data_IF_327512035819
#
_entry.id   IF_327512035819
#
_cell.length_a   1.000
_cell.length_b   1.000
_cell.length_c   1.000
_cell.angle_alpha   90.00
_cell.angle_beta   90.00
_cell.angle_gamma   90.00
#
_symmetry.space_group_name_H-M   'P 1'
#
loop_
_entity.id
_entity.type
_entity.pdbx_description
1 polymer ?
#
# COMPACT_ATOMS: atom_id res chain seq x y z
N UNK A 1 41.19 57.19 25.21
CA UNK A 1 39.27 57.31 26.29
C UNK A 1 38.19 57.66 25.18
N UNK A 2 37.61 56.88 24.25
CA UNK A 2 36.63 57.22 23.95
C UNK A 2 35.88 55.68 23.77
N UNK A 3 34.74 55.45 23.93
CA UNK A 3 33.83 53.92 24.48
C UNK A 3 33.12 53.35 23.34
N UNK A 4 33.06 52.15 23.05
CA UNK A 4 32.27 51.06 22.47
C UNK A 4 30.61 51.66 22.43
N UNK A 5 29.88 51.52 21.61
CA UNK A 5 29.02 50.52 21.66
C UNK A 5 28.76 49.43 20.31
N UNK A 6 28.77 48.59 20.37
CA UNK A 6 28.49 47.46 19.69
C UNK A 6 26.88 47.10 19.93
N UNK A 7 25.84 47.69 18.74
CA UNK A 7 24.79 47.72 18.61
C UNK A 7 24.04 46.09 18.87
N UNK A 8 24.18 45.23 19.40
CA UNK A 8 23.59 43.89 19.41
C UNK A 8 22.06 44.04 18.71
N UNK A 9 22.15 43.95 17.59
CA UNK A 9 20.75 43.13 16.64
C UNK A 9 20.55 41.86 18.01
N UNK A 10 19.65 41.76 18.85
CA UNK A 10 18.84 40.85 19.93
C UNK A 10 17.93 40.00 18.42
N UNK A 11 18.30 39.03 18.27
CA UNK A 11 16.79 38.04 17.01
C UNK A 11 15.83 38.28 17.79
N UNK A 12 14.77 39.07 17.21
CA UNK A 12 13.74 39.34 17.54
C UNK A 12 12.65 37.80 17.90
N UNK A 13 11.77 37.56 18.36
CA UNK A 13 11.26 36.69 18.65
C UNK A 13 10.99 36.01 17.39
N UNK A 14 11.70 34.43 18.04
CA UNK A 14 11.05 33.55 16.88
C UNK A 14 9.84 33.44 16.67
N UNK A 15 9.03 33.52 15.27
CA UNK A 15 7.66 33.00 15.15
C UNK A 15 7.65 31.29 15.47
N UNK A 16 6.60 31.38 15.59
CA UNK A 16 6.47 29.68 15.87
C UNK A 16 6.25 28.73 14.86
N UNK A 17 6.54 27.59 15.21
CA UNK A 17 7.19 26.42 14.58
C UNK A 17 6.43 26.22 13.43
N UNK A 18 5.23 26.14 13.72
CA UNK A 18 4.10 26.22 13.32
C UNK A 18 3.57 27.27 12.02
N UNK A 19 3.61 28.70 12.21
CA UNK A 19 3.92 29.61 10.80
C UNK A 19 4.87 30.01 10.78
N UNK A 20 6.29 29.25 10.62
CA UNK A 20 7.46 28.96 9.65
C UNK A 20 6.76 28.06 8.64
N UNK A 21 6.39 26.58 9.02
CA UNK A 21 5.99 25.79 7.90
C UNK A 21 4.99 26.43 7.36
N UNK A 22 3.93 27.01 7.83
CA UNK A 22 2.47 27.55 6.80
C UNK A 22 3.38 28.60 5.53
N UNK A 23 4.62 29.44 6.47
CA UNK A 23 5.41 30.63 5.44
C UNK A 23 5.72 29.38 4.33
N UNK A 24 6.33 28.37 4.63
CA UNK A 24 6.85 27.47 3.54
C UNK A 24 5.93 26.71 2.52
N UNK A 25 5.03 26.67 3.16
CA UNK A 25 4.20 25.76 2.46
C UNK A 25 2.72 27.03 1.53
N UNK A 26 3.48 28.15 1.75
CA UNK A 26 2.25 28.95 1.32
C UNK A 26 3.23 29.26 -0.01
N UNK A 27 4.93 29.62 0.20
CA UNK A 27 5.70 29.84 -1.15
C UNK A 27 5.79 28.64 -1.89
N UNK A 28 6.23 27.25 -1.49
CA UNK A 28 5.97 26.38 -2.69
C UNK A 28 4.45 25.96 -2.84
N UNK A 29 3.30 26.73 -2.75
CA UNK A 29 2.06 26.44 -3.37
C UNK A 29 2.21 27.67 -4.15
N UNK A 30 3.46 28.30 -4.70
CA UNK A 30 2.97 29.33 -5.41
C UNK A 30 4.09 28.86 -6.52
N UNK A 31 4.97 28.37 -6.19
CA UNK A 31 6.51 27.83 -6.89
C UNK A 31 7.85 28.15 -6.70
N UNK A 32 7.88 28.84 -5.32
CA UNK A 32 8.66 29.65 -5.06
C UNK A 32 9.49 28.90 -4.31
N UNK A 33 10.02 28.57 -4.57
CA UNK A 33 11.28 26.86 -4.44
C UNK A 33 12.55 27.78 -3.86
N UNK A 34 12.88 28.67 -4.86
CA UNK A 34 14.39 29.50 -4.44
C UNK A 34 14.32 30.68 -2.74
N UNK A 35 12.91 30.48 -2.76
CA UNK A 35 12.51 31.48 -1.73
C UNK A 35 12.46 30.93 -0.20
N UNK A 36 12.16 29.47 -0.48
CA UNK A 36 11.56 28.47 0.36
C UNK A 36 12.41 27.82 0.69
N UNK A 37 13.89 27.58 0.24
CA UNK A 37 15.08 26.50 0.18
C UNK A 37 15.62 26.85 1.57
N UNK A 38 15.76 28.45 1.73
CA UNK A 38 16.98 28.99 3.14
C UNK A 38 16.12 28.81 4.17
N UNK A 39 14.52 29.27 4.26
CA UNK A 39 13.85 29.15 4.87
C UNK A 39 13.88 27.38 5.52
N UNK A 40 13.71 26.70 4.67
CA UNK A 40 13.72 24.65 5.24
C UNK A 40 14.99 25.09 5.92
N UNK A 41 16.41 25.37 4.99
CA UNK A 41 17.28 24.80 5.95
C UNK A 41 17.50 25.61 7.19
N UNK A 42 16.79 26.51 7.31
CA UNK A 42 17.00 27.77 8.44
C UNK A 42 16.45 26.11 9.68
N UNK A 43 15.06 25.71 9.21
CA UNK A 43 14.37 24.87 10.19
C UNK A 43 15.09 23.33 10.35
N UNK A 44 15.82 22.89 9.18
CA UNK A 44 16.59 22.12 9.53
C UNK A 44 17.41 21.68 10.55
N UNK A 45 18.15 23.22 10.25
CA UNK A 45 19.56 23.26 11.12
C UNK A 45 18.73 23.36 12.70
N UNK A 46 17.82 24.16 12.83
CA UNK A 46 17.23 24.13 13.80
C UNK A 46 16.27 22.86 14.79
N UNK A 47 15.79 22.32 13.73
CA UNK A 47 15.41 21.02 14.31
C UNK A 47 16.62 19.87 14.83
N UNK A 48 17.76 20.18 14.11
CA UNK A 48 18.78 19.31 15.02
C UNK A 48 19.39 19.49 16.22
N UNK A 49 19.46 20.82 16.26
CA UNK A 49 20.30 21.65 17.42
C UNK A 49 19.17 21.32 18.63
N UNK A 50 17.70 21.09 18.42
CA UNK A 50 16.84 21.40 19.42
C UNK A 50 16.94 19.88 19.37
N UNK A 51 16.82 18.61 19.04
CA UNK A 51 16.89 17.33 18.86
C UNK A 51 15.19 17.04 18.80
N UNK A 52 14.31 17.70 17.91
CA UNK A 52 13.56 17.92 17.18
C UNK A 52 12.82 16.88 16.16
N UNK A 53 12.91 15.65 16.27
CA UNK A 53 12.78 14.77 15.28
C UNK A 53 11.38 14.84 14.67
N UNK A 54 10.20 15.38 15.08
CA UNK A 54 9.11 15.68 13.78
C UNK A 54 9.91 16.60 13.00
N UNK A 55 9.82 17.78 13.42
CA UNK A 55 10.89 18.37 12.45
C UNK A 55 11.88 18.58 11.71
N UNK A 56 12.73 17.46 12.19
CA UNK A 56 14.07 17.53 11.67
C UNK A 56 13.67 16.63 10.14
N UNK A 57 12.63 15.43 10.41
CA UNK A 57 12.36 14.57 9.12
C UNK A 57 11.68 15.50 8.15
N UNK A 58 10.66 16.28 8.67
CA UNK A 58 9.59 17.16 8.07
C UNK A 58 10.88 17.87 7.09
N UNK A 59 11.88 18.78 7.85
CA UNK A 59 12.32 19.53 6.93
C UNK A 59 13.39 18.63 5.66
N UNK A 60 14.12 17.62 6.41
CA UNK A 60 14.29 16.97 5.49
C UNK A 60 12.98 16.26 3.76
N UNK A 61 12.41 15.89 4.30
CA UNK A 61 11.16 16.14 3.28
C UNK A 61 10.70 16.75 2.39
N UNK A 62 10.95 18.10 3.28
CA UNK A 62 10.75 19.66 2.14
C UNK A 62 11.90 19.84 1.47
N UNK A 63 13.23 19.47 1.91
CA UNK A 63 14.57 19.63 1.41
C UNK A 63 14.63 18.52 -0.06
N UNK A 64 14.39 17.44 0.14
CA UNK A 64 13.75 16.60 -1.25
C UNK A 64 12.62 17.34 -1.79
N UNK A 65 11.63 17.76 -1.96
CA UNK A 65 10.61 17.94 -2.47
C UNK A 65 11.20 19.24 -3.72
N UNK A 66 12.51 20.20 -3.03
CA UNK A 66 12.88 21.03 -3.74
C UNK A 66 13.81 20.89 -4.44
N UNK A 67 14.64 19.83 -4.27
CA UNK A 67 15.32 18.62 -5.30
C UNK A 67 14.31 18.77 -6.53
N UNK A 68 13.65 17.76 -6.27
CA UNK A 68 13.00 17.80 -7.62
C UNK A 68 12.26 19.03 -8.47
N UNK A 69 12.25 19.82 -7.95
CA UNK A 69 12.16 21.15 -8.84
C UNK A 69 13.24 21.80 -9.65
N UNK A 70 14.12 21.80 -9.31
CA UNK A 70 15.48 22.16 -9.61
C UNK A 70 16.17 21.10 -11.05
N UNK A 71 16.92 19.91 -10.58
CA UNK A 71 17.66 19.30 -11.11
C UNK A 71 17.24 17.93 -11.61
N UNK A 72 17.68 17.71 -12.50
CA UNK A 72 17.99 16.29 -13.64
C UNK A 72 18.07 15.19 -13.15
N UNK A 73 18.93 15.08 -11.87
CA UNK A 73 19.16 13.92 -11.25
C UNK A 73 19.14 14.29 -9.47
N UNK A 74 17.36 14.70 -9.64
CA UNK A 74 16.90 14.62 -8.18
C UNK A 74 16.55 13.93 -7.12
N UNK A 75 16.43 12.53 -7.59
CA UNK A 75 16.31 11.28 -7.00
C UNK A 75 17.89 10.37 -6.22
N UNK A 76 19.41 10.82 -7.29
CA UNK A 76 20.21 10.37 -6.71
C UNK A 76 20.79 11.10 -5.54
N UNK A 77 20.19 12.85 -5.84
CA UNK A 77 20.17 13.46 -4.33
C UNK A 77 20.10 13.76 -3.43
N UNK A 78 18.12 12.96 -3.86
CA UNK A 78 17.44 12.55 -2.15
C UNK A 78 18.22 11.44 -1.88
N UNK A 79 18.27 10.58 -2.15
CA UNK A 79 19.10 9.14 -1.87
C UNK A 79 20.54 10.04 -1.19
N UNK A 80 21.44 10.63 -1.52
CA UNK A 80 22.37 11.53 -0.76
C UNK A 80 22.67 11.48 0.39
N UNK A 81 21.32 12.72 0.15
CA UNK A 81 20.99 13.92 1.38
C UNK A 81 20.52 12.56 2.55
N UNK A 82 20.05 11.79 2.01
CA UNK A 82 19.20 10.79 3.41
C UNK A 82 20.03 9.97 3.75
N UNK A 83 21.32 9.63 2.82
CA UNK A 83 22.24 8.92 3.34
C UNK A 83 22.82 9.44 4.42
N UNK A 84 23.79 10.68 3.99
CA UNK A 84 24.34 11.10 5.05
C UNK A 84 23.71 12.11 6.47
N UNK A 85 21.88 12.09 6.26
CA UNK A 85 21.15 12.29 7.39
C UNK A 85 21.32 10.74 8.10
N UNK A 86 21.30 9.79 7.82
CA UNK A 86 20.78 8.79 8.49
C UNK A 86 22.10 8.23 9.54
N UNK A 87 23.29 8.48 8.89
CA UNK A 87 24.56 8.21 10.10
C UNK A 87 24.83 8.94 11.35
N UNK A 88 23.78 9.93 11.01
CA UNK A 88 24.09 11.05 12.60
C UNK A 88 22.71 11.06 13.11
N UNK A 89 21.72 10.76 12.24
CA UNK A 89 20.36 10.68 13.02
C UNK A 89 20.30 9.84 13.98
N UNK A 90 19.48 10.46 15.14
CA UNK A 90 18.89 9.70 16.35
C UNK A 90 17.39 9.20 16.57
N UNK A 91 16.94 8.02 17.29
CA UNK A 91 15.46 7.97 17.26
C UNK A 91 14.62 9.01 18.08
N UNK A 92 13.56 8.92 17.31
CA UNK A 92 12.46 8.50 16.35
C UNK A 92 13.50 8.37 14.92
N UNK A 93 14.17 9.43 14.70
CA UNK A 93 14.64 9.69 13.31
C UNK A 93 14.99 8.76 12.60
N UNK A 94 16.03 8.33 13.02
CA UNK A 94 17.00 7.09 12.44
C UNK A 94 16.01 5.91 11.63
N UNK A 95 15.12 5.23 12.65
CA UNK A 95 14.24 3.99 11.66
C UNK A 95 13.65 4.60 10.25
N UNK A 96 13.02 6.04 10.90
CA UNK A 96 12.00 6.73 9.51
C UNK A 96 12.88 7.05 8.76
N UNK A 97 14.18 7.01 8.64
CA UNK A 97 14.76 7.88 7.51
C UNK A 97 15.10 6.60 6.65
N UNK A 98 15.64 5.63 7.69
CA UNK A 98 15.96 4.07 6.78
C UNK A 98 14.54 3.60 6.32
N UNK A 99 13.57 3.92 6.57
CA UNK A 99 11.96 3.66 5.61
C UNK A 99 12.12 4.48 4.89
N UNK A 100 12.40 5.70 4.21
CA UNK A 100 12.40 6.53 3.74
C UNK A 100 13.18 6.55 2.80
N UNK A 101 14.98 6.13 2.67
CA UNK A 101 15.36 5.51 1.88
C UNK A 101 15.31 4.08 1.22
N UNK A 102 14.46 3.45 1.84
CA UNK A 102 14.18 1.94 1.06
C UNK A 102 12.69 2.69 0.14
N UNK A 103 12.19 3.68 0.27
CA UNK A 103 11.26 4.75 -0.74
C UNK A 103 11.86 5.25 -1.81
N UNK A 104 12.92 5.39 -1.80
CA UNK A 104 13.73 6.41 -2.34
C UNK A 104 14.17 5.75 -3.82
N UNK A 105 14.95 4.23 -2.79
CA UNK A 105 15.51 3.50 -3.60
C UNK A 105 14.61 2.38 -4.56
N UNK A 106 13.30 2.39 -3.70
CA UNK A 106 12.65 1.95 -4.30
C UNK A 106 11.76 2.37 -5.49
N UNK A 107 11.75 3.61 -5.54
CA UNK A 107 11.54 4.92 -6.81
C UNK A 107 12.31 4.65 -7.89
N UNK A 108 13.56 5.02 -7.63
CA UNK A 108 14.51 4.97 -8.23
C UNK A 108 14.60 3.92 -9.66
N UNK A 109 14.69 2.59 -8.35
CA UNK A 109 14.58 1.12 -9.17
C UNK A 109 13.54 0.89 -10.45
N UNK A 110 12.29 1.51 -9.92
CA UNK A 110 11.23 1.23 -11.00
C UNK A 110 11.11 2.08 -11.95
N UNK A 111 11.89 3.14 -12.01
CA UNK A 111 11.58 4.18 -13.03
C UNK A 111 13.22 4.03 -13.76
N UNK A 112 14.26 3.01 -13.30
CA UNK A 112 15.35 2.76 -14.42
C UNK A 112 15.34 1.32 -14.51
N UNK A 113 13.60 0.52 -14.06
CA UNK A 113 13.86 -0.88 -14.24
C UNK A 113 14.15 -1.42 -16.14
N UNK A 114 13.79 -0.48 -16.88
CA UNK A 114 14.29 -1.05 -18.11
C UNK A 114 15.71 -1.12 -18.77
N UNK A 115 16.47 -0.03 -17.88
CA UNK A 115 17.95 0.12 -18.44
C UNK A 115 18.19 -0.66 -17.25
N UNK A 116 18.12 -1.28 -16.20
CA UNK A 116 18.27 -2.27 -15.51
C UNK A 116 18.65 -3.92 -16.13
N UNK A 117 17.86 -3.92 -16.27
CA UNK A 117 17.32 -5.23 -16.61
C UNK A 117 17.75 -5.50 -18.17
N UNK A 118 17.98 -4.22 -19.11
CA UNK A 118 19.10 -4.67 -20.19
C UNK A 118 20.19 -4.52 -19.81
N UNK A 119 20.55 -4.31 -18.72
CA UNK A 119 22.22 -4.43 -17.88
C UNK A 119 22.60 -6.05 -17.57
N UNK A 120 21.51 -6.14 -17.29
CA UNK A 120 21.65 -7.73 -15.96
C UNK A 120 22.04 -8.54 -17.08
N UNK A 121 21.27 -8.59 -18.58
CA UNK A 121 21.26 -9.71 -19.36
C UNK A 121 22.83 -9.38 -20.41
N UNK A 122 23.46 -8.95 -19.28
CA UNK A 122 24.64 -8.29 -20.63
C UNK A 122 25.90 -8.06 -20.08
N UNK A 123 25.88 -8.43 -18.79
CA UNK A 123 26.92 -8.06 -18.20
C UNK A 123 27.56 -9.55 -17.05
N UNK A 124 28.19 -9.96 -17.29
CA UNK A 124 29.19 -10.78 -16.33
C UNK A 124 28.72 -10.49 -14.52
N UNK A 125 28.92 -11.65 -13.99
CA UNK A 125 28.29 -10.95 -12.48
C UNK A 125 29.49 -9.34 -12.13
N UNK A 126 29.36 -8.70 -11.58
CA UNK A 126 30.72 -7.59 -10.95
C UNK A 126 30.78 -8.15 -9.94
N UNK A 127 32.14 -8.73 -9.67
CA UNK A 127 32.84 -9.33 -8.63
C UNK A 127 33.05 -8.45 -7.63
N UNK A 128 31.55 -6.98 -7.28
CA UNK A 128 31.69 -6.27 -6.18
C UNK A 128 31.03 -6.94 -5.29
N UNK A 129 30.80 -8.56 -5.08
CA UNK A 129 30.48 -8.59 -3.81
C UNK A 129 31.45 -8.68 -2.44
N UNK A 130 31.08 -7.48 -2.37
CA UNK A 130 31.99 -7.58 -0.56
C UNK A 130 32.05 -5.89 0.40
N UNK A 131 30.46 -6.46 1.03
CA UNK A 131 30.89 -5.82 2.33
C UNK A 131 29.28 -5.00 2.68
N UNK A 132 28.43 -5.44 3.14
CA UNK A 132 27.20 -4.90 3.92
C UNK A 132 27.77 -3.38 4.65
N UNK A 133 28.53 -2.31 4.49
CA UNK A 133 28.76 -1.61 5.69
C UNK A 133 29.77 -0.65 4.65
N UNK A 134 30.34 -0.61 3.36
CA UNK A 134 31.19 0.19 2.22
C UNK A 134 30.36 1.34 2.65
N UNK A 135 30.55 2.08 2.81
CA UNK A 135 30.34 3.77 2.49
C UNK A 135 30.69 4.29 1.69
N UNK A 136 30.62 3.94 0.25
CA UNK A 136 30.73 4.66 -1.43
C UNK A 136 30.69 5.84 -1.23
N UNK A 137 31.27 6.91 -0.96
CA UNK A 137 31.37 8.12 -0.93
C UNK A 137 31.77 8.35 -2.46
N UNK A 138 30.39 8.49 -3.16
CA UNK A 138 30.13 9.20 -4.28
C UNK A 138 30.87 8.39 -5.52
N UNK A 139 29.92 7.83 -6.16
CA UNK A 139 29.81 7.74 -7.92
C UNK A 139 28.67 7.25 -8.31
N UNK A 140 27.54 7.75 -8.78
CA UNK A 140 26.54 7.36 -9.73
C UNK A 140 26.04 6.13 -9.04
N UNK A 141 24.69 5.96 -9.10
CA UNK A 141 23.65 5.00 -8.64
C UNK A 141 23.29 4.47 -10.29
N UNK A 142 23.60 5.30 -11.68
CA UNK A 142 23.16 5.01 -12.61
C UNK A 142 24.40 3.69 -13.05
N UNK A 143 25.55 3.50 -12.01
CA UNK A 143 26.80 2.20 -12.04
C UNK A 143 25.85 1.03 -11.37
N UNK A 144 24.74 0.87 -10.46
CA UNK A 144 24.40 -0.63 -9.65
C UNK A 144 23.82 -0.71 -10.56
N UNK A 145 23.89 -1.96 -9.94
CA UNK A 145 22.83 -2.88 -11.09
C UNK A 145 21.36 -3.29 -10.23
N UNK A 146 21.04 -3.84 -10.82
CA UNK A 146 19.71 -4.58 -9.60
C UNK A 146 19.88 -5.07 -8.99
N UNK A 147 20.27 -6.12 -8.32
CA UNK A 147 21.11 -6.96 -7.19
C UNK A 147 21.24 -6.10 -6.60
N UNK A 148 21.86 -4.66 -6.44
CA UNK A 148 22.38 -4.04 -5.28
C UNK A 148 21.43 -2.65 -5.48
N UNK A 149 20.71 -2.35 -6.15
CA UNK A 149 19.72 -1.65 -6.02
C UNK A 149 18.76 -2.25 -4.43
N UNK A 150 18.56 -3.88 -5.12
CA UNK A 150 17.52 -4.56 -4.21
C UNK A 150 18.01 -4.60 -3.44
N UNK A 151 19.39 -4.97 -3.17
CA UNK A 151 20.04 -5.47 -1.67
C UNK A 151 19.47 -4.35 -0.74
N UNK A 152 20.06 -2.64 -1.31
CA UNK A 152 20.16 -1.48 -0.68
C UNK A 152 18.39 -1.52 0.03
N UNK A 153 17.00 -1.62 -0.92
CA UNK A 153 16.21 -1.75 -0.63
C UNK A 153 15.64 -2.84 0.58
N UNK A 154 15.57 -3.83 0.73
CA UNK A 154 15.94 -4.73 1.69
C UNK A 154 16.80 -4.01 2.77
N UNK A 155 17.87 -3.45 3.00
CA UNK A 155 18.26 -3.47 3.53
C UNK A 155 18.38 -2.10 4.68
N UNK A 156 17.65 -1.07 3.96
CA UNK A 156 16.88 -0.12 4.43
C UNK A 156 15.60 -0.58 4.92
N UNK A 157 15.00 -1.59 4.63
CA UNK A 157 13.63 -1.53 5.12
C UNK A 157 13.47 -2.47 6.52
N UNK A 158 14.78 -3.37 6.42
CA UNK A 158 14.86 -3.84 7.77
C UNK A 158 15.85 -3.26 8.77
N UNK A 159 16.29 -2.90 8.43
CA UNK A 159 16.85 -1.56 9.41
C UNK A 159 16.00 -0.39 10.05
N UNK A 160 15.08 -0.01 9.08
CA UNK A 160 13.89 0.66 9.35
C UNK A 160 12.98 0.02 10.77
N UNK A 161 12.69 -1.42 10.81
CA UNK A 161 12.13 -1.94 11.05
C UNK A 161 13.04 -3.08 12.91
N UNK A 162 14.50 -2.51 12.71
CA UNK A 162 15.34 -3.68 13.80
C UNK A 162 15.76 -2.47 14.60
N UNK A 163 15.72 -0.96 13.98
CA UNK A 163 16.93 -0.12 14.84
C UNK A 163 15.78 0.54 15.97
N UNK A 164 16.69 0.24 17.58
CA UNK A 164 15.60 -0.41 18.60
C UNK A 164 13.94 -0.32 18.61
N UNK A 165 13.95 -2.03 18.01
CA UNK A 165 12.04 -2.30 18.16
C UNK A 165 11.44 -1.93 19.33
N UNK A 166 12.25 -2.23 20.76
CA UNK A 166 11.06 -2.00 21.99
C UNK A 166 11.28 -0.64 21.91
N UNK A 167 11.88 0.64 22.03
CA UNK A 167 11.59 2.14 21.68
C UNK A 167 10.52 2.29 20.90
N UNK A 168 10.62 1.85 19.54
CA UNK A 168 9.00 1.70 18.26
C UNK A 168 7.96 1.17 18.85
N UNK A 169 7.80 0.33 19.26
CA UNK A 169 6.61 -0.18 20.23
C UNK A 169 6.14 0.75 21.12
N UNK A 170 6.90 1.25 22.10
CA UNK A 170 7.16 2.01 23.03
C UNK A 170 6.40 3.57 22.48
N UNK A 171 6.29 3.76 21.34
CA UNK A 171 6.37 5.11 20.77
C UNK A 171 5.76 4.88 19.65
N UNK A 172 4.44 6.04 19.97
CA UNK A 172 2.65 6.15 20.00
C UNK A 172 3.10 6.88 18.53
N UNK A 173 1.84 6.68 17.51
CA UNK A 173 1.95 7.38 16.82
C UNK A 173 1.12 8.89 17.25
N UNK A 174 0.74 8.87 17.99
CA UNK A 174 0.40 10.70 18.52
C UNK A 174 1.92 11.05 18.75
N UNK A 175 2.66 10.53 19.68
CA UNK A 175 4.03 11.11 19.90
C UNK A 175 4.70 11.34 18.72
N UNK A 176 3.94 11.26 17.58
CA UNK A 176 5.10 11.14 16.10
C UNK A 176 4.59 12.73 15.63
N UNK A 177 3.34 12.90 16.13
CA UNK A 177 2.77 14.09 15.63
C UNK A 177 2.33 14.17 14.17
N UNK A 178 2.92 15.40 13.19
CA UNK A 178 2.77 15.27 12.13
C UNK A 178 3.81 14.47 11.18
N UNK A 179 4.43 13.81 11.35
CA UNK A 179 4.88 12.38 11.13
C UNK A 179 4.16 11.34 10.46
N UNK A 180 3.22 11.17 11.51
CA UNK A 180 2.15 10.15 11.57
C UNK A 180 0.59 10.40 11.48
N UNK A 181 0.42 11.61 10.31
CA UNK A 181 -0.63 11.83 9.94
C UNK A 181 -1.96 10.88 9.22
N UNK A 182 -3.14 11.35 9.12
CA UNK A 182 -4.26 10.82 8.09
C UNK A 182 -4.45 9.14 8.95
N UNK A 183 -5.62 7.99 8.71
CA UNK A 183 -5.60 7.17 9.37
C UNK A 183 -6.43 7.37 10.03
N UNK A 184 -7.85 6.84 10.29
CA UNK A 184 -9.08 6.91 10.95
C UNK A 184 -9.02 6.31 12.15
N UNK A 185 -9.99 6.16 13.25
CA UNK A 185 -9.63 6.10 14.83
C UNK A 185 -9.17 4.18 14.36
N UNK A 186 -10.07 3.51 13.77
CA UNK A 186 -9.60 2.06 13.72
C UNK A 186 -8.76 1.41 13.02
N UNK A 187 -7.74 2.21 11.67
CA UNK A 187 -6.69 1.88 11.60
C UNK A 187 -6.03 2.30 12.38
N UNK A 188 -5.64 3.42 13.08
CA UNK A 188 -5.29 4.49 14.52
C UNK A 188 -4.80 3.17 15.31
N UNK A 189 -5.86 2.43 15.74
CA UNK A 189 -5.95 1.66 17.31
C UNK A 189 -5.38 -0.05 16.60
N UNK A 190 -5.69 -0.18 15.30
CA UNK A 190 -5.27 -1.68 14.40
C UNK A 190 -3.28 -1.39 14.95
N UNK A 191 -2.90 -0.28 14.27
CA UNK A 191 -1.24 0.32 14.38
C UNK A 191 -1.28 1.37 15.17
N UNK A 192 -0.93 1.29 16.39
CA UNK A 192 -1.19 2.54 17.36
C UNK A 192 0.83 2.74 17.52
N UNK A 193 1.53 2.25 17.05
CA UNK A 193 2.94 2.23 17.33
C UNK A 193 3.93 2.92 16.04
N UNK A 194 5.14 3.16 16.33
CA UNK A 194 6.03 3.38 15.09
C UNK A 194 6.55 1.95 14.58
N UNK A 195 6.32 1.30 15.04
CA UNK A 195 6.76 -0.16 14.96
C UNK A 195 6.01 -0.72 14.04
N UNK A 196 4.76 -0.66 13.85
CA UNK A 196 3.53 -0.92 13.09
C UNK A 196 3.92 -0.45 12.02
N UNK A 197 3.85 1.15 12.23
CA UNK A 197 4.10 2.00 10.45
C UNK A 197 5.05 1.70 9.94
N UNK A 198 6.30 1.48 10.57
CA UNK A 198 7.61 0.93 9.28
C UNK A 198 7.25 -0.55 9.01
N UNK A 199 6.90 -1.41 10.44
CA UNK A 199 6.86 -2.39 9.48
C UNK A 199 6.18 -2.84 8.79
N UNK A 200 4.70 -2.43 8.45
CA UNK A 200 3.59 -2.30 7.42
C UNK A 200 4.09 -1.59 6.52
N UNK A 201 5.40 -0.76 6.46
CA UNK A 201 5.97 0.27 5.52
C UNK A 201 6.25 -0.81 4.82
N UNK A 202 7.73 -1.52 5.19
CA UNK A 202 8.57 -2.33 4.85
C UNK A 202 8.03 -3.82 4.14
N UNK A 203 6.86 -4.12 4.66
CA UNK A 203 5.79 -5.58 4.13
C UNK A 203 5.71 -5.00 2.74
N UNK A 204 4.87 -3.88 2.98
CA UNK A 204 4.30 -3.61 1.45
C UNK A 204 5.40 -3.08 0.41
N UNK A 205 6.54 -2.44 0.79
CA UNK A 205 7.92 -2.30 -0.42
C UNK A 205 8.40 -3.87 -0.74
N UNK A 206 8.25 -4.73 0.55
CA UNK A 206 8.81 -6.03 -0.54
C UNK A 206 7.84 -6.75 -0.70
N UNK A 207 6.75 -6.79 -0.80
CA UNK A 207 5.86 -8.14 -1.54
C UNK A 207 5.87 -7.47 -3.35
N UNK A 208 6.13 -6.30 -3.05
CA UNK A 208 6.66 -6.17 -4.84
C UNK A 208 7.69 -7.55 -5.51
N UNK A 209 7.43 -8.89 -6.25
CA UNK A 209 7.92 -9.64 -6.77
C UNK A 209 8.71 -9.00 -7.60
N UNK A 210 8.57 -8.01 -8.20
CA UNK A 210 9.37 -7.73 -10.01
C UNK A 210 10.65 -6.96 -9.48
N UNK A 211 11.29 -6.81 -8.48
CA UNK A 211 12.36 -6.43 -7.39
C UNK A 211 13.41 -8.10 -7.47
N UNK A 212 12.78 -9.30 -8.06
CA UNK A 212 13.39 -10.20 -7.62
C UNK A 212 13.24 -11.10 -8.96
N UNK A 213 13.11 -10.76 -9.80
CA UNK A 213 12.84 -11.94 -11.15
C UNK A 213 14.32 -12.09 -11.68
N UNK A 214 15.51 -12.13 -11.50
CA UNK A 214 16.87 -12.36 -11.75
C UNK A 214 17.06 -13.74 -11.82
N UNK A 215 16.44 -15.28 -10.63
CA UNK A 215 17.02 -16.16 -10.56
C UNK A 215 15.46 -16.83 -10.08
N UNK A 216 14.22 -17.10 -10.84
CA UNK A 216 13.43 -17.88 -10.88
C UNK A 216 13.25 -19.23 -9.91
N UNK A 217 14.64 -19.99 -9.74
CA UNK A 217 14.70 -21.17 -9.50
C UNK A 217 15.68 -20.84 -7.96
N UNK A 218 15.89 -19.83 -7.99
CA UNK A 218 16.38 -20.03 -5.96
C UNK A 218 15.50 -19.54 -5.22
N UNK A 219 14.26 -18.85 -6.01
CA UNK A 219 13.26 -17.90 -5.26
C UNK A 219 12.37 -18.96 -4.12
N UNK A 220 12.05 -18.58 -3.02
CA UNK A 220 11.56 -18.85 -1.89
C UNK A 220 10.24 -19.33 -2.37
N UNK A 221 9.71 -21.01 -1.81
CA UNK A 221 8.35 -21.65 -2.24
C UNK A 221 7.65 -21.45 -1.07
N UNK A 222 6.10 -21.27 -1.10
CA UNK A 222 5.39 -21.44 0.73
C UNK A 222 5.03 -22.90 -0.26
N UNK A 223 5.12 -24.40 1.04
CA UNK A 223 5.09 -25.39 1.10
C UNK A 223 4.58 -26.06 2.57
N UNK A 224 4.87 -25.32 3.45
CA UNK A 224 4.53 -25.82 4.76
C UNK A 224 2.92 -25.07 4.83
N UNK A 225 1.92 -25.96 5.14
CA UNK A 225 0.21 -25.21 5.60
C UNK A 225 0.75 -24.74 6.83
N UNK A 226 1.30 -24.62 7.66
CA UNK A 226 1.69 -23.94 8.75
C UNK A 226 1.51 -22.59 8.68
N UNK A 227 1.92 -21.67 7.63
CA UNK A 227 1.50 -20.15 6.79
C UNK A 227 0.55 -20.46 7.10
N UNK A 228 -0.87 -20.95 6.98
CA UNK A 228 -1.92 -20.81 6.57
C UNK A 228 -2.88 -21.17 8.48
N UNK A 229 -1.66 -21.48 9.03
CA UNK A 229 -2.09 -21.95 10.63
C UNK A 229 -2.52 -20.64 11.59
N UNK A 230 -2.47 -21.17 12.99
CA UNK A 230 -2.62 -20.08 13.89
C UNK A 230 -1.40 -18.95 13.86
N UNK A 231 -1.80 -18.05 14.35
CA UNK A 231 -0.55 -16.95 15.00
C UNK A 231 0.40 -17.49 15.81
N UNK A 232 0.50 -18.31 16.78
CA UNK A 232 1.27 -18.97 17.14
C UNK A 232 2.43 -19.69 16.23
N UNK A 233 1.70 -20.54 15.59
CA UNK A 233 2.45 -21.54 15.07
C UNK A 233 3.06 -21.16 13.48
N UNK A 234 2.44 -19.61 13.26
CA UNK A 234 2.66 -19.11 12.16
C UNK A 234 4.10 -18.16 12.61
N UNK A 235 4.25 -17.46 13.86
CA UNK A 235 5.33 -16.93 14.62
C UNK A 235 6.37 -17.91 14.63
N UNK A 236 6.01 -19.36 15.32
CA UNK A 236 7.00 -20.24 15.40
C UNK A 236 7.42 -20.97 14.08
N UNK A 237 6.89 -20.99 13.09
CA UNK A 237 7.39 -21.61 11.86
C UNK A 237 8.80 -20.96 11.20
N UNK A 238 9.58 -22.03 11.09
CA UNK A 238 10.83 -22.03 10.47
C UNK A 238 11.09 -21.25 9.00
N UNK A 239 11.01 -20.44 8.65
CA UNK A 239 10.97 -19.95 6.97
C UNK A 239 12.41 -19.91 6.26
N UNK A 240 13.10 -21.10 6.17
CA UNK A 240 14.25 -21.38 5.75
C UNK A 240 14.55 -20.78 4.48
N UNK A 241 15.86 -20.10 3.92
CA UNK A 241 16.21 -19.23 2.85
C UNK A 241 16.86 -19.78 1.35
N UNK A 242 17.05 -20.13 0.97
CA UNK A 242 17.75 -20.16 -0.20
C UNK A 242 19.01 -18.99 -0.25
N UNK A 243 20.19 -19.33 -0.44
CA UNK A 243 21.34 -19.02 0.24
C UNK A 243 21.25 -17.24 0.39
N UNK A 244 21.90 -16.56 0.97
CA UNK A 244 21.89 -14.87 1.62
C UNK A 244 21.38 -14.01 0.34
N UNK A 245 21.95 -14.25 -0.39
CA UNK A 245 21.88 -13.88 -1.75
C UNK A 245 20.70 -13.27 -2.84
N UNK A 246 19.92 -14.25 -2.28
CA UNK A 246 18.68 -14.36 -3.26
C UNK A 246 17.80 -13.10 -2.76
N UNK A 247 17.90 -11.79 -3.41
CA UNK A 247 16.84 -10.93 -3.34
C UNK A 247 15.70 -11.62 -3.28
N UNK A 248 14.28 -12.17 -2.32
CA UNK A 248 13.38 -12.94 -1.70
C UNK A 248 12.42 -12.33 -1.26
N UNK A 249 11.80 -11.10 -2.32
CA UNK A 249 10.69 -10.45 -1.44
C UNK A 249 9.82 -11.24 -0.80
N UNK A 250 9.10 -12.37 -1.29
CA UNK A 250 8.04 -13.08 -0.68
C UNK A 250 8.45 -13.71 0.74
N UNK A 251 9.90 -13.77 0.77
CA UNK A 251 10.29 -14.80 1.83
C UNK A 251 10.46 -13.62 3.18
N UNK A 252 11.14 -12.04 2.51
CA UNK A 252 11.03 -11.14 3.41
C UNK A 252 9.84 -10.75 3.99
N UNK A 253 9.20 -10.12 3.31
CA UNK A 253 7.19 -9.91 3.70
C UNK A 253 7.00 -11.12 4.48
N UNK A 254 7.09 -12.49 4.62
CA UNK A 254 6.41 -13.33 5.14
C UNK A 254 7.34 -13.59 6.54
N UNK A 255 8.59 -12.99 6.48
CA UNK A 255 9.35 -12.94 7.44
C UNK A 255 9.24 -11.21 8.55
N UNK A 256 8.92 -10.50 7.66
CA UNK A 256 8.06 -9.36 8.72
C UNK A 256 6.73 -9.02 8.84
N UNK A 257 5.77 -10.47 8.59
CA UNK A 257 4.69 -10.47 8.73
C UNK A 257 4.84 -11.59 10.63
N UNK A 258 6.19 -12.44 10.54
CA UNK A 258 5.87 -13.00 11.14
C UNK A 258 6.60 -12.34 13.03
N UNK A 259 7.67 -11.32 11.87
CA UNK A 259 7.79 -10.62 13.09
C UNK A 259 6.78 -9.98 14.06
N UNK A 260 5.99 -8.87 13.09
CA UNK A 260 4.63 -8.42 13.83
C UNK A 260 3.88 -9.34 14.55
N UNK A 261 3.24 -10.41 13.94
CA UNK A 261 2.59 -11.51 14.70
C UNK A 261 3.40 -11.50 15.82
N UNK A 262 4.63 -12.06 16.23
CA UNK A 262 5.21 -12.11 17.49
C UNK A 262 5.12 -11.12 18.20
N UNK A 263 5.22 -9.87 17.54
CA UNK A 263 4.94 -8.74 18.75
C UNK A 263 3.85 -8.62 19.36
N UNK A 264 2.94 -8.79 18.38
CA UNK A 264 1.98 -8.59 18.76
C UNK A 264 0.74 -9.61 19.60
N UNK A 265 0.99 -11.38 19.78
CA UNK A 265 0.92 -12.09 20.18
C UNK A 265 1.64 -11.72 21.94
N UNK A 266 2.25 -11.00 21.97
CA UNK A 266 3.17 -10.69 23.16
C UNK A 266 2.35 -9.00 24.02
N UNK A 267 1.17 -8.71 22.35
CA UNK A 267 0.23 -7.32 23.31
C UNK A 267 -1.01 -7.36 23.44
N UNK A 268 -1.33 -6.71 24.17
CA UNK A 268 -3.21 -6.77 24.55
C UNK A 268 -3.67 -6.12 24.11
N UNK A 269 -3.11 -6.68 22.40
CA UNK A 269 -4.73 -5.86 21.33
C UNK A 269 -4.69 -7.02 20.52
N UNK A 270 -6.07 -7.70 20.47
CA UNK A 270 -6.21 -8.84 19.80
C UNK A 270 -6.75 -8.37 18.05
N UNK A 271 -7.50 -6.95 18.39
CA UNK A 271 -7.60 -6.90 17.75
C UNK A 271 -7.26 -6.48 16.13
N UNK A 272 -5.53 -5.80 16.43
CA UNK A 272 -4.30 -5.71 15.79
C UNK A 272 -3.64 -6.90 15.51
N UNK A 273 -3.94 -8.13 16.28
CA UNK A 273 -3.54 -9.40 15.74
C UNK A 273 -3.81 -10.22 14.51
N UNK A 274 -5.51 -9.87 15.14
CA UNK A 274 -6.57 -10.06 13.86
C UNK A 274 -6.22 -9.73 12.55
N UNK A 275 -6.10 -8.28 12.58
CA UNK A 275 -5.60 -7.69 11.07
C UNK A 275 -4.39 -8.06 10.45
N UNK A 276 -3.61 -8.14 11.50
CA UNK A 276 -1.92 -8.98 10.74
C UNK A 276 -2.28 -10.61 10.52
N UNK A 277 -3.42 -11.02 10.66
CA UNK A 277 -4.01 -12.75 10.25
C UNK A 277 -4.50 -12.38 9.20
N UNK A 278 -5.02 -11.46 9.23
CA UNK A 278 -6.31 -11.50 7.62
C UNK A 278 -4.95 -10.98 7.08
N UNK A 279 -4.09 -9.91 6.77
CA UNK A 279 -3.52 -9.32 5.91
C UNK A 279 -2.33 -10.74 5.72
N UNK A 280 -1.46 -11.32 6.62
CA UNK A 280 -0.96 -12.67 6.25
C UNK A 280 -1.88 -13.42 4.87
N UNK A 281 -3.30 -13.79 5.82
CA UNK A 281 -4.14 -14.77 4.96
C UNK A 281 -3.82 -14.35 3.17
N UNK A 282 -4.81 -12.90 3.32
CA UNK A 282 -4.55 -12.30 1.91
C UNK A 282 -3.30 -12.06 0.92
N UNK A 283 -2.34 -12.14 1.82
CA UNK A 283 -1.02 -12.26 1.19
C UNK A 283 -0.63 -13.17 0.73
N UNK A 284 -0.61 -14.89 1.35
CA UNK A 284 -0.33 -15.91 1.28
C UNK A 284 -1.42 -16.70 0.05
N UNK A 285 -2.60 -16.16 0.15
CA UNK A 285 -3.57 -16.67 -0.99
C UNK A 285 -2.83 -15.91 -2.76
N UNK A 286 -2.45 -14.71 -2.33
CA UNK A 286 -1.81 -14.30 -3.53
C UNK A 286 -0.43 -14.99 -4.35
N UNK A 287 -0.25 -15.51 -3.84
CA UNK A 287 1.33 -16.43 -3.71
C UNK A 287 0.90 -18.10 -4.15
N UNK A 288 -0.04 -18.48 -3.66
CA UNK A 288 -0.37 -19.85 -3.58
C UNK A 288 -1.65 -20.19 -4.30
N UNK A 289 -2.03 -19.41 -5.35
CA UNK A 289 -2.95 -19.76 -5.86
C UNK A 289 -3.08 -21.06 -6.24
N UNK A 290 -1.45 -21.08 -7.13
CA UNK A 290 -1.53 -22.37 -7.93
C UNK A 290 -0.37 -23.74 -7.26
N UNK A 291 -1.20 -23.54 -6.02
CA UNK A 291 0.16 -24.86 -5.54
C UNK A 291 -1.25 -25.44 -4.64
N UNK A 292 -0.80 -26.66 -4.05
CA UNK A 292 -1.27 -27.37 -3.00
C UNK A 292 -1.73 -27.19 -1.91
N UNK A 293 -1.22 -25.65 -1.37
CA UNK A 293 -1.51 -24.57 -0.54
C UNK A 293 -2.90 -23.74 -0.71
N UNK A 294 -3.22 -23.85 -1.70
CA UNK A 294 -4.49 -23.13 -2.18
C UNK A 294 -5.84 -23.29 -1.23
N UNK A 295 -5.97 -24.30 -0.90
CA UNK A 295 -7.05 -24.93 -0.02
C UNK A 295 -7.18 -24.86 1.32
N UNK A 296 -5.78 -24.56 1.79
CA UNK A 296 -6.24 -24.09 2.51
C UNK A 296 -6.43 -22.30 3.35
N UNK A 297 -6.19 -21.66 1.90
CA UNK A 297 -7.30 -20.41 2.27
C UNK A 297 -8.75 -20.42 3.26
N UNK A 298 -9.62 -20.85 2.50
CA UNK A 298 -10.84 -20.95 3.36
C UNK A 298 -11.09 -21.63 4.26
N UNK A 299 -10.48 -22.46 4.78
CA UNK A 299 -10.62 -23.58 6.33
C UNK A 299 -9.45 -22.29 7.24
N UNK A 300 -8.62 -21.68 7.09
CA UNK A 300 -7.98 -20.75 7.47
C UNK A 300 -9.03 -19.33 8.32
N UNK A 301 -9.85 -18.90 6.93
CA UNK A 301 -10.09 -17.97 6.86
C UNK A 301 -11.52 -18.07 7.66
N UNK A 302 -12.25 -19.43 7.83
CA UNK A 302 -13.40 -19.92 8.57
C UNK A 302 -12.91 -20.23 10.29
N UNK A 303 -11.80 -20.41 10.34
CA UNK A 303 -11.08 -20.75 11.83
C UNK A 303 -10.84 -18.74 12.09
N UNK A 304 -9.99 -18.71 11.89
CA UNK A 304 -9.76 -16.83 11.95
C UNK A 304 -11.03 -16.25 12.68
N UNK A 305 -12.16 -16.21 12.17
CA UNK A 305 -13.40 -16.01 11.94
C UNK A 305 -14.09 -15.95 13.37
N UNK A 306 -13.98 -17.41 13.78
CA UNK A 306 -13.68 -17.95 14.99
C UNK A 306 -13.20 -17.59 15.91
N UNK A 307 -11.95 -17.47 15.98
CA UNK A 307 -11.18 -17.06 17.33
C UNK A 307 -10.88 -15.89 17.69
N UNK A 308 -11.94 -15.26 16.90
CA UNK A 308 -11.93 -13.60 17.00
C UNK A 308 -13.29 -13.36 17.00
N UNK A 309 -14.09 -14.32 17.46
CA UNK A 309 -15.69 -14.15 16.74
C UNK A 309 -16.43 -12.62 18.26
N UNK A 310 -15.60 -12.72 18.89
CA UNK A 310 -16.10 -11.37 19.72
C UNK A 310 -15.73 -9.94 19.44
N UNK A 311 -14.61 -10.21 18.33
CA UNK A 311 -14.47 -8.62 17.94
C UNK A 311 -14.74 -8.30 16.50
N UNK A 312 -15.18 -7.38 16.62
CA UNK A 312 -15.82 -6.54 15.01
C UNK A 312 -15.01 -6.88 13.75
N UNK A 313 -13.54 -6.94 13.59
CA UNK A 313 -12.85 -7.34 13.11
C UNK A 313 -13.24 -8.73 12.08
N UNK A 314 -13.93 -9.60 12.56
CA UNK A 314 -14.08 -10.99 12.62
C UNK A 314 -14.88 -11.20 11.35
N UNK A 315 -15.61 -9.70 11.08
CA UNK A 315 -16.25 -9.80 10.19
C UNK A 315 -15.57 -9.58 8.84
N UNK A 316 -14.53 -9.07 8.50
CA UNK A 316 -13.86 -9.47 7.43
C UNK A 316 -13.09 -10.49 6.93
N UNK A 317 -13.05 -11.55 8.21
CA UNK A 317 -12.81 -12.90 7.81
C UNK A 317 -14.10 -13.40 6.98
N UNK A 318 -15.07 -13.12 6.91
CA UNK A 318 -16.34 -13.72 6.94
C UNK A 318 -16.58 -12.92 5.40
N UNK A 319 -16.34 -11.61 5.38
CA UNK A 319 -17.02 -11.17 4.15
C UNK A 319 -15.39 -11.48 3.35
N UNK A 320 -14.32 -11.92 3.65
CA UNK A 320 -13.60 -12.31 2.77
C UNK A 320 -13.63 -13.90 1.90
N UNK A 321 -14.18 -14.70 3.28
CA UNK A 321 -14.87 -15.96 2.78
C UNK A 321 -15.95 -16.13 1.52
N UNK A 322 -17.05 -14.84 2.04
CA UNK A 322 -18.07 -14.66 1.14
C UNK A 322 -17.51 -14.07 -0.54
N UNK A 323 -16.31 -13.35 -0.32
CA UNK A 323 -15.36 -13.18 -1.69
C UNK A 323 -14.99 -14.65 -2.39
N UNK A 324 -14.66 -15.37 -1.79
CA UNK A 324 -13.99 -16.58 -2.10
C UNK A 324 -15.08 -17.37 -3.19
N UNK A 325 -16.06 -17.10 -2.51
CA UNK A 325 -17.52 -18.14 -2.93
C UNK A 325 -18.13 -17.40 -4.03
N UNK A 326 -18.04 -16.34 -3.99
CA UNK A 326 -18.63 -15.19 -5.26
C UNK A 326 -19.11 -15.75 -6.55
N UNK A 327 -18.31 -16.40 -7.21
CA UNK A 327 -18.23 -17.13 -8.34
C UNK A 327 -18.75 -18.49 -8.66
N UNK A 328 -18.27 -19.05 -7.34
CA UNK A 328 -18.42 -20.55 -7.59
C UNK A 328 -19.23 -20.93 -6.70
N UNK A 329 -20.03 -20.42 -5.67
CA UNK A 329 -21.20 -20.43 -4.96
C UNK A 329 -22.16 -19.15 -4.58
N UNK A 330 -22.83 -18.50 -5.07
CA UNK A 330 -23.09 -17.20 -5.16
C UNK A 330 -24.37 -17.18 -4.14
N UNK A 331 -24.75 -18.42 -3.69
CA UNK A 331 -25.68 -18.47 -2.70
C UNK A 331 -24.97 -18.35 -1.35
N UNK A 332 -24.11 -19.80 -1.25
CA UNK A 332 -22.98 -19.39 -0.19
C UNK A 332 -22.37 -18.51 0.54
N UNK A 333 -21.70 -17.43 -0.46
CA UNK A 333 -21.54 -16.52 -0.33
C UNK A 333 -22.37 -15.35 0.37
N UNK A 334 -23.88 -15.16 -0.35
CA UNK A 334 -24.56 -14.70 0.07
C UNK A 334 -25.21 -14.75 1.68
N UNK A 335 -25.01 -16.22 2.19
CA UNK A 335 -25.63 -16.55 2.97
C UNK A 335 -24.63 -16.16 4.25
N UNK A 336 -22.99 -16.39 3.50
CA UNK A 336 -22.11 -15.81 4.63
C UNK A 336 -21.82 -13.94 4.37
N UNK A 337 -22.37 -13.20 4.26
CA UNK A 337 -22.47 -11.55 3.96
C UNK A 337 -23.44 -11.57 5.02
N UNK A 338 -24.83 -12.35 4.61
CA UNK A 338 -26.00 -11.97 5.47
C UNK A 338 -25.57 -12.78 7.50
N UNK A 339 -24.26 -13.56 7.09
CA UNK A 339 -23.54 -13.73 8.67
C UNK A 339 -22.86 -12.72 9.27
N UNK A 340 -22.16 -12.45 8.20
CA UNK A 340 -20.92 -11.25 8.55
C UNK A 340 -22.42 -9.89 9.27
N UNK A 341 -22.92 -9.22 8.19
CA UNK A 341 -24.20 -8.65 9.07
C UNK A 341 -24.52 -8.43 9.72
N UNK A 342 -24.95 -9.73 10.39
CA UNK A 342 -25.49 -9.83 11.53
C UNK A 342 -24.92 -10.14 12.87
N UNK A 343 -23.49 -10.87 12.56
CA UNK A 343 -22.35 -10.49 13.73
C UNK A 343 -22.15 -9.32 14.15
N UNK A 344 -21.69 -8.10 13.54
CA UNK A 344 -21.21 -7.13 14.16
C UNK A 344 -22.06 -6.08 12.96
N UNK A 345 -23.15 -4.88 12.93
CA UNK A 345 -23.87 -4.84 12.08
C UNK A 345 -22.93 -3.26 11.41
N UNK A 346 -22.24 -2.95 12.40
CA UNK A 346 -21.60 -1.59 11.95
C UNK A 346 -20.47 -2.01 12.06
N UNK A 347 -18.53 -2.89 11.44
CA UNK A 347 -17.69 -2.99 11.54
C UNK A 347 -17.87 -2.94 9.83
N UNK A 348 -16.46 -2.44 9.41
CA UNK A 348 -16.11 -2.59 8.39
C UNK A 348 -16.22 -3.75 7.06
N UNK A 349 -16.59 -4.97 7.96
CA UNK A 349 -16.48 -6.01 7.28
C UNK A 349 -17.95 -6.64 7.30
N UNK A 350 -18.71 -5.66 8.30
CA UNK A 350 -20.42 -6.23 7.82
C UNK A 350 -20.71 -4.98 6.52
N UNK A 351 -20.10 -3.77 6.30
CA UNK A 351 -20.60 -3.27 5.29
C UNK A 351 -19.58 -3.85 4.22
N UNK A 352 -18.70 -4.18 3.89
CA UNK A 352 -17.91 -4.73 2.95
C UNK A 352 -19.08 -6.08 2.64
N UNK A 353 -19.56 -6.94 3.26
CA UNK A 353 -20.03 -8.09 2.89
C UNK A 353 -21.49 -7.63 2.55
N UNK A 354 -22.19 -6.81 2.68
CA UNK A 354 -23.46 -6.08 2.39
C UNK A 354 -23.06 -5.40 0.73
N UNK A 355 -22.11 -4.87 0.63
CA UNK A 355 -21.95 -4.51 -0.62
C UNK A 355 -21.69 -5.75 -1.85
N UNK A 356 -20.81 -6.92 -1.17
CA UNK A 356 -20.84 -7.68 -2.54
C UNK A 356 -22.41 -8.60 -2.05
N UNK A 357 -22.89 -8.62 -0.96
CA UNK A 357 -24.37 -9.60 -1.07
C UNK A 357 -24.97 -8.40 -2.22
N UNK A 358 -25.30 -6.84 -2.12
CA UNK A 358 -25.66 -6.37 -3.14
C UNK A 358 -25.70 -6.28 -4.80
N UNK A 359 -24.48 -6.37 -4.54
CA UNK A 359 -23.83 -6.97 -6.09
C UNK A 359 -24.07 -8.18 -7.29
N UNK A 360 -24.18 -9.25 -5.89
CA UNK A 360 -24.93 -10.16 -6.06
C UNK A 360 -26.27 -10.86 -6.28
N UNK A 361 -26.97 -9.86 -5.29
CA UNK A 361 -28.85 -9.79 -5.80
C UNK A 361 -28.35 -8.66 -6.86
N UNK A 362 -28.17 -8.23 -7.30
CA UNK A 362 -28.42 -7.49 -8.05
C UNK A 362 -29.18 -7.63 -9.47
N UNK A 363 -30.37 -7.14 -9.46
CA UNK A 363 -31.25 -7.64 -11.13
C UNK A 363 -30.45 -7.00 -11.96
N UNK A 364 -29.66 -8.04 -12.93
CA UNK A 364 -29.04 -8.15 -14.35
C UNK A 364 -30.12 -8.54 -15.64
N UNK A 365 -30.43 -7.97 -16.34
CA UNK A 365 -30.83 -8.26 -17.78
C UNK A 365 -29.58 -8.18 -19.18
N UNK A 366 -29.22 -8.69 -20.00
CA UNK A 366 -28.75 -8.41 -20.99
C UNK A 366 -28.90 -8.89 -22.16
N UNK A 367 -28.74 -8.00 -22.86
CA UNK A 367 -29.69 -8.52 -24.61
C UNK A 367 -28.53 -8.65 -25.52
N UNK A 368 -28.12 -9.58 -25.90
CA UNK A 368 -26.64 -9.70 -26.71
C UNK A 368 -27.47 -10.05 -28.40
N UNK A 369 -26.70 -9.64 -29.89
CA UNK A 369 -26.98 -10.24 -31.13
C UNK A 369 -25.91 -10.36 -32.00
N UNK A 370 -26.21 -11.00 -32.86
CA UNK A 370 -24.64 -10.66 -34.17
C UNK A 370 -24.95 -9.08 -33.83
N UNK A 371 -23.44 -8.66 -34.58
CA UNK A 371 -23.19 -7.15 -34.71
C UNK A 371 -23.69 -6.75 -35.90
N UNK A 372 -23.75 -7.46 -36.66
CA UNK A 372 -23.90 -7.84 -38.50
C UNK A 372 -24.98 -8.97 -38.40
N UNK A 373 -26.45 -8.56 -38.74
CA UNK A 373 -27.82 -9.19 -39.13
C UNK A 373 -27.78 -9.07 -41.02
N UNK A 374 -28.66 -10.19 -41.66
CA UNK A 374 -28.89 -10.29 -43.09
C UNK A 374 -30.26 -9.43 -43.01
N UNK A 375 -30.30 -8.73 -43.76
CA UNK A 375 -32.08 -8.39 -43.91
C UNK A 375 -32.49 -9.36 -44.65
N UNK A 376 -33.88 -9.75 -44.11
CA UNK A 376 -34.75 -10.61 -44.81
C UNK A 376 -34.47 -12.24 -44.13
N UNK A 377 -33.15 -12.39 -43.39
CA UNK A 377 -32.69 -13.75 -42.88
C UNK A 377 -33.29 -13.57 -41.50
N UNK A 378 -33.55 -14.81 -40.58
CA UNK A 378 -33.30 -15.08 -39.33
C UNK A 378 -32.28 -14.92 -38.33
N UNK A 379 -32.88 -14.39 -37.59
CA UNK A 379 -31.29 -14.30 -36.53
C UNK A 379 -31.50 -14.17 -35.08
N UNK A 380 -31.02 -13.92 -34.47
CA UNK A 380 -30.42 -14.41 -32.87
C UNK A 380 -30.82 -13.49 -31.79
N UNK A 381 -31.58 -12.93 -30.74
CA UNK A 381 -31.23 -12.27 -30.09
C UNK A 381 -30.91 -13.31 -28.70
N UNK A 382 -30.10 -13.25 -28.14
CA UNK A 382 -29.39 -13.72 -26.45
C UNK A 382 -29.94 -13.13 -25.38
N UNK A 383 -30.87 -13.81 -24.99
CA UNK A 383 -31.34 -12.79 -23.62
C UNK A 383 -30.58 -13.68 -22.13
N UNK A 384 -29.55 -12.57 -21.27
CA UNK A 384 -29.37 -13.28 -19.73
C UNK A 384 -29.45 -12.33 -18.90
N UNK A 385 -30.47 -13.02 -18.41
CA UNK A 385 -31.14 -12.53 -16.91
C UNK A 385 -30.93 -13.35 -15.20
N UNK A 386 -30.69 -12.24 -14.63
CA UNK A 386 -30.42 -13.10 -13.18
C UNK A 386 -30.57 -11.95 -12.00
N UNK A 387 -31.25 -12.68 -10.98
CA UNK A 387 -31.96 -11.96 -9.94
C UNK A 387 -33.27 -11.12 -10.39
N UNK A 388 -34.01 -11.70 -11.69
CA UNK A 388 -35.15 -11.19 -12.09
C UNK A 388 -36.15 -12.12 -11.89
N UNK A 389 -37.77 -12.29 -11.31
CA UNK A 389 -38.48 -12.89 -10.92
C UNK A 389 -39.59 -13.13 -12.03
N UNK A 390 -39.48 -12.19 -13.41
CA UNK A 390 -40.20 -11.90 -14.37
C UNK A 390 -39.78 -10.94 -15.29
N UNK A 391 -39.62 -11.03 -16.63
CA UNK A 391 -39.12 -10.55 -17.59
C UNK A 391 -39.92 -10.16 -18.69
N UNK A 392 -40.60 -9.27 -18.98
CA UNK A 392 -41.75 -9.00 -20.25
C UNK A 392 -40.27 -8.15 -21.16
N UNK A 393 -40.78 -8.24 -22.38
CA UNK A 393 -40.23 -7.90 -23.67
C UNK A 393 -41.34 -7.80 -24.92
N UNK A 394 -40.55 -6.55 -25.60
CA UNK A 394 -41.39 -6.07 -26.56
C UNK A 394 -40.41 -6.08 -27.79
N UNK A 395 -40.42 -6.27 -29.10
CA UNK A 395 -40.34 -6.15 -30.52
C UNK A 395 -40.95 -5.18 -31.07
N UNK A 396 -40.54 -4.47 -31.97
CA UNK A 396 -41.22 -3.38 -32.78
C UNK A 396 -40.33 -3.25 -34.03
N UNK A 397 -40.87 -3.19 -34.63
CA UNK A 397 -40.03 -2.55 -36.22
C UNK A 397 -39.95 -1.53 -36.94
N UNK A 398 -38.95 -1.05 -36.48
CA UNK A 398 -38.86 0.90 -36.40
C UNK A 398 -38.05 1.08 -37.97
N UNK A 399 -39.04 2.17 -38.67
CA UNK A 399 -38.83 2.82 -40.07
C UNK A 399 -37.14 3.16 -39.56
N UNK A 400 -35.77 3.95 -40.29
CA UNK A 400 -34.87 4.45 -40.39
C UNK A 400 -35.35 6.09 -39.51
N UNK A 401 -36.85 6.67 -40.24
CA UNK A 401 -37.14 8.14 -39.73
C UNK A 401 -37.17 8.11 -38.34
N UNK A 402 -37.67 6.97 -37.81
CA UNK A 402 -38.49 6.76 -36.54
C UNK A 402 -37.18 6.57 -35.72
N UNK A 403 -35.96 5.43 -36.10
CA UNK A 403 -34.98 5.26 -35.26
C UNK A 403 -34.27 6.64 -35.27
N UNK A 404 -33.86 7.93 -36.34
CA UNK A 404 -33.10 8.94 -36.36
C UNK A 404 -34.03 9.72 -35.28
N UNK A 405 -35.51 9.87 -35.13
CA UNK A 405 -36.14 10.52 -33.81
C UNK A 405 -35.95 9.76 -32.85
N UNK A 406 -35.80 8.85 -32.24
CA UNK A 406 -35.63 8.03 -31.29
C UNK A 406 -34.07 8.63 -30.49
N UNK A 407 -33.42 8.61 -31.48
CA UNK A 407 -32.33 8.79 -31.30
C UNK A 407 -31.83 10.09 -30.55
N UNK A 408 -32.88 11.09 -30.83
CA UNK A 408 -32.66 12.51 -30.60
C UNK A 408 -33.16 12.61 -29.65
N UNK A 409 -34.18 11.82 -28.82
CA UNK A 409 -34.86 11.60 -27.69
C UNK A 409 -34.33 10.89 -26.24
N UNK A 410 -33.33 10.06 -27.08
CA UNK A 410 -32.91 9.42 -25.73
C UNK A 410 -31.28 9.97 -24.91
N UNK A 411 -31.09 11.21 -25.48
CA UNK A 411 -30.54 12.24 -24.78
C UNK A 411 -30.73 12.62 -23.76
N UNK A 412 -29.95 12.50 -22.76
CA UNK A 412 -30.27 12.47 -21.30
C UNK A 412 -32.05 13.61 -20.32
N UNK A 413 -32.57 13.55 -21.00
CA UNK A 413 -33.39 14.38 -20.22
C UNK A 413 -34.04 13.15 -19.59
N UNK A 414 -34.48 13.22 -17.81
CA UNK A 414 -34.56 12.87 -17.25
C UNK A 414 -36.72 11.92 -17.62
N UNK A 415 -37.18 10.58 -17.58
CA UNK A 415 -38.49 10.36 -17.47
C UNK A 415 -38.16 8.77 -17.39
N UNK A 416 -38.56 8.24 -16.08
CA UNK A 416 -39.91 7.88 -15.71
C UNK A 416 -41.06 8.17 -16.24
N UNK A 417 -42.08 7.27 -17.11
CA UNK A 417 -43.21 7.78 -17.54
C UNK A 417 -42.87 8.25 -19.24
N UNK A 418 -43.15 7.60 -20.28
CA UNK A 418 -43.87 8.15 -21.08
C UNK A 418 -43.68 6.93 -22.19
N UNK A 419 -43.75 6.21 -22.47
CA UNK A 419 -43.41 4.80 -23.30
C UNK A 419 -44.46 3.97 -23.70
N UNK A 420 -45.89 4.89 -23.28
CA UNK A 420 -47.10 4.37 -24.48
C UNK A 420 -47.73 4.89 -25.63
N UNK A 421 -47.56 6.15 -25.51
CA UNK A 421 -47.95 6.84 -27.12
C UNK A 421 -47.75 6.66 -28.50
N UNK A 422 -46.27 5.77 -29.01
CA UNK A 422 -45.48 5.96 -29.70
C UNK A 422 -46.09 4.77 -30.91
N UNK A 423 -46.98 4.05 -30.53
CA UNK A 423 -46.65 2.57 -31.19
C UNK A 423 -48.59 2.33 -31.53
N UNK A 424 -48.94 3.13 -31.75
CA UNK A 424 -49.84 3.13 -32.59
C UNK A 424 -50.24 3.02 -34.16
#
# INVERSE_FOLDING_TARGET
MATILADSAAPGPQPPLAAQWKKVDALLKKDQTATAAPLVEKLYQQAKKENNAPAYVRALLYKIRLLENKENDADEKAIALLEADVKTAQFPARPILHSLLAGLYSDYYNEHRYQLYQRTQGADPTTDQATPGAADGGTSLATWDAGRLGAAIVRHYYQSVEDEPQRQLSTTLVALGDLATGGDAEGRALRPTLYDLLTQRAIAGLQNQELYITRPEQQFQPTDPKLFGSAQEFAALKLDAPAADSLNGQLHALRLLQRLTTQRLAANNPAALADIDLQRLGYLHGITQNTDLADQYEPALARLAEVYNVLPISTEFIASQAQTKREADPVAAVALARAAEARFPKSHGAARARLLREEIERPEVAFTSAEVVVPGQPWRLDVTARNVTTLHAWAYHLTRQQREEFDRYSRPRAQAENYAPILK
#
